data_IF_261898861765
#
_entry.id   IF_261898861765
#
_cell.length_a   1.000
_cell.length_b   1.000
_cell.length_c   1.000
_cell.angle_alpha   90.00
_cell.angle_beta   90.00
_cell.angle_gamma   90.00
#
_symmetry.space_group_name_H-M   'P 1'
#
loop_
_entity.id
_entity.type
_entity.pdbx_description
1 polymer ?
#
# COMPACT_ATOMS: atom_id res chain seq x y z
N UNK A 1 -10.93 -13.00 -3.28
CA UNK A 1 -9.12 -12.54 -3.84
C UNK A 1 -8.30 -12.65 -2.39
N UNK A 2 -7.63 -13.49 -2.67
CA UNK A 2 -6.62 -13.83 -1.19
C UNK A 2 -5.71 -12.72 -0.96
N UNK A 3 -5.06 -11.36 -2.36
CA UNK A 3 -4.29 -10.62 -2.43
C UNK A 3 -5.01 -9.64 -1.47
N UNK A 4 -6.14 -9.03 -1.86
CA UNK A 4 -6.98 -8.24 -1.53
C UNK A 4 -7.57 -7.87 0.13
N UNK A 5 -7.83 -9.71 0.74
CA UNK A 5 -7.64 -9.37 1.86
C UNK A 5 -6.43 -9.41 3.00
N UNK A 6 -5.56 -9.65 2.00
CA UNK A 6 -3.61 -9.54 2.69
C UNK A 6 -3.26 -8.01 2.70
N UNK A 7 -3.96 -7.20 1.37
CA UNK A 7 -3.81 -5.45 1.79
C UNK A 7 -4.52 -5.27 2.59
N UNK A 8 -5.81 -5.57 3.18
CA UNK A 8 -6.45 -5.22 4.37
C UNK A 8 -6.04 -5.42 5.48
N UNK A 9 -5.52 -6.45 5.75
CA UNK A 9 -4.56 -6.80 6.65
C UNK A 9 -3.63 -6.35 7.24
N UNK A 10 -3.10 -6.18 5.92
CA UNK A 10 -1.36 -5.19 6.47
C UNK A 10 -2.37 -3.75 6.63
N UNK A 11 -3.24 -2.66 6.00
CA UNK A 11 -3.84 -2.13 6.84
C UNK A 11 -4.34 -1.86 7.97
N UNK A 12 -4.79 -2.70 8.79
CA UNK A 12 -5.20 -2.98 9.80
C UNK A 12 -4.01 -2.80 11.00
N UNK A 13 -2.70 -4.00 10.24
CA UNK A 13 -1.50 -4.13 11.15
C UNK A 13 -1.14 -2.75 11.17
N UNK A 14 -0.85 -2.17 10.15
CA UNK A 14 -0.14 -0.91 10.32
C UNK A 14 -1.01 0.41 11.17
N UNK A 15 -2.51 0.33 11.66
CA UNK A 15 -2.84 0.75 12.02
C UNK A 15 -2.74 0.42 13.53
N UNK A 16 -2.48 -0.85 14.32
CA UNK A 16 -2.44 -1.13 15.06
C UNK A 16 -1.00 -0.72 16.13
N UNK A 17 0.06 -0.96 15.08
CA UNK A 17 1.42 -0.44 15.16
C UNK A 17 1.74 0.97 15.39
N UNK A 18 0.40 1.75 14.92
CA UNK A 18 0.43 3.45 14.90
C UNK A 18 -0.13 3.44 16.18
N UNK A 19 -1.44 2.75 16.55
CA UNK A 19 -1.88 3.45 17.94
C UNK A 19 -1.55 2.50 19.00
N UNK A 20 -0.52 1.59 18.73
CA UNK A 20 0.44 0.62 20.63
C UNK A 20 1.45 1.43 20.52
N UNK A 21 1.95 2.69 20.20
CA UNK A 21 2.91 3.30 20.66
C UNK A 21 2.30 5.01 20.53
N UNK A 22 2.87 6.01 21.18
CA UNK A 22 3.02 7.55 21.76
C UNK A 22 3.88 7.90 20.93
N UNK A 23 3.82 8.93 19.81
CA UNK A 23 4.75 9.88 19.79
C UNK A 23 5.39 10.50 20.82
N UNK A 24 6.78 10.56 20.84
CA UNK A 24 7.62 11.62 21.68
C UNK A 24 8.37 12.46 20.93
N UNK A 25 8.95 13.21 21.46
CA UNK A 25 9.53 14.66 21.07
C UNK A 25 10.66 14.35 21.24
N UNK A 26 11.76 14.35 20.48
CA UNK A 26 13.80 14.27 20.68
C UNK A 26 13.89 15.20 21.24
N UNK A 27 14.47 15.47 22.49
CA UNK A 27 14.96 16.19 23.36
C UNK A 27 16.34 17.14 22.87
N UNK A 28 16.65 16.46 21.48
CA UNK A 28 17.60 17.59 20.71
C UNK A 28 17.21 17.58 19.29
N UNK A 29 16.40 16.98 18.98
CA UNK A 29 15.99 17.58 17.37
C UNK A 29 14.42 17.89 17.69
N UNK A 30 14.37 18.67 17.02
CA UNK A 30 12.61 19.40 17.01
C UNK A 30 12.18 18.33 15.93
N UNK A 31 12.03 16.87 15.86
CA UNK A 31 11.14 15.91 15.46
C UNK A 31 10.38 15.19 16.32
N UNK A 32 9.71 14.05 15.62
CA UNK A 32 8.85 13.93 16.62
C UNK A 32 9.55 12.35 16.14
N UNK A 33 9.36 11.34 17.30
CA UNK A 33 10.03 9.86 16.91
C UNK A 33 8.88 9.19 17.41
N UNK A 34 8.93 7.97 16.99
CA UNK A 34 7.80 6.93 17.17
C UNK A 34 8.38 5.67 17.52
N UNK A 35 8.52 5.04 18.83
CA UNK A 35 9.01 3.50 18.89
C UNK A 35 8.92 2.45 17.88
N UNK A 36 7.78 2.63 16.70
CA UNK A 36 7.14 1.66 16.19
C UNK A 36 7.47 1.89 14.48
N UNK A 37 8.30 3.04 14.42
CA UNK A 37 7.99 3.66 13.15
C UNK A 37 9.10 2.78 11.97
N UNK A 38 10.51 2.38 12.37
CA UNK A 38 11.09 1.15 11.64
C UNK A 38 9.63 -0.02 10.92
N UNK A 39 8.93 -0.55 12.14
CA UNK A 39 8.12 -1.70 11.88
C UNK A 39 6.38 -0.63 10.76
N UNK A 40 6.46 0.15 10.81
CA UNK A 40 5.35 0.76 10.01
C UNK A 40 6.17 0.99 8.88
N UNK A 41 7.28 1.41 8.76
CA UNK A 41 7.94 1.44 6.89
C UNK A 41 8.15 -0.06 6.17
N UNK A 42 8.40 -0.77 7.53
CA UNK A 42 8.28 -2.52 6.69
C UNK A 42 6.74 -2.72 6.35
N UNK A 43 6.07 -2.28 7.10
CA UNK A 43 4.51 -2.87 6.82
C UNK A 43 3.93 -1.75 5.72
N UNK A 44 4.39 -0.57 5.62
CA UNK A 44 4.25 0.03 4.20
C UNK A 44 4.92 -0.59 3.06
N UNK A 45 6.11 -0.71 2.86
CA UNK A 45 6.72 -1.54 1.71
C UNK A 45 5.93 -2.81 1.62
N UNK A 46 5.88 -3.50 2.66
CA UNK A 46 4.96 -4.94 2.00
C UNK A 46 3.55 -4.33 1.36
N UNK A 47 3.07 -3.19 2.17
CA UNK A 47 1.47 -2.79 1.25
C UNK A 47 1.67 -2.66 0.20
N UNK A 48 3.13 -1.84 -0.46
CA UNK A 48 3.43 -1.06 -1.82
C UNK A 48 3.28 -2.26 -2.68
N UNK A 49 4.55 -3.43 -2.46
CA UNK A 49 4.73 -4.59 -3.18
C UNK A 49 3.33 -5.19 -3.53
N UNK A 50 2.37 -5.61 -2.49
CA UNK A 50 1.43 -6.01 -2.71
C UNK A 50 0.46 -4.59 -3.85
N UNK A 51 0.37 -3.67 -3.63
CA UNK A 51 -0.53 -2.94 -4.15
C UNK A 51 0.11 -2.87 -5.67
N UNK A 52 0.99 -2.30 -5.89
CA UNK A 52 1.58 -2.94 -7.28
C UNK A 52 1.59 -4.22 -7.80
N UNK A 53 1.91 -5.44 -7.42
CA UNK A 53 1.46 -6.46 -7.96
C UNK A 53 -0.19 -7.09 -8.09
N UNK A 54 -0.77 -5.97 -7.31
CA UNK A 54 -2.42 -6.72 -7.51
C UNK A 54 -2.79 -5.22 -9.09
N UNK A 55 -2.03 -4.18 -9.31
CA UNK A 55 -1.97 -3.48 -10.35
C UNK A 55 -1.57 -4.27 -11.69
N UNK A 56 -0.55 -4.80 -11.06
CA UNK A 56 0.05 -5.97 -12.69
C UNK A 56 -1.19 -6.64 -13.01
N UNK A 57 -1.73 -7.42 -11.52
CA UNK A 57 -2.58 -8.47 -11.96
C UNK A 57 -3.76 -8.42 -12.76
N UNK A 58 -4.54 -7.26 -12.09
CA UNK A 58 -5.77 -6.69 -13.14
C UNK A 58 -5.13 -6.00 -14.36
N UNK A 59 -4.71 -5.43 -14.47
CA UNK A 59 -3.85 -4.80 -16.03
C UNK A 59 -3.76 -6.43 -16.88
N UNK A 60 -3.14 -6.91 -16.48
CA UNK A 60 -2.57 -8.49 -17.39
C UNK A 60 -4.33 -9.00 -17.72
N UNK A 61 -5.46 -9.31 -16.41
CA UNK A 61 -6.50 -9.79 -16.42
C UNK A 61 -7.58 -8.99 -17.50
N UNK A 62 -7.38 -7.64 -17.20
CA UNK A 62 -8.52 -6.92 -17.97
C UNK A 62 -7.52 -7.06 -19.45
N UNK A 63 -6.49 -7.23 -20.04
CA UNK A 63 -6.28 -7.45 -21.57
C UNK A 63 -6.52 -8.83 -22.12
N UNK A 64 -6.61 -9.57 -21.43
CA UNK A 64 -6.72 -11.14 -21.34
C UNK A 64 -8.00 -11.67 -21.52
N UNK A 65 -9.73 -10.84 -20.98
CA UNK A 65 -11.07 -10.73 -21.56
C UNK A 65 -11.51 -9.26 -21.04
N UNK A 66 -12.46 -8.93 -21.96
CA UNK A 66 -13.29 -7.96 -21.97
C UNK A 66 -13.63 -8.02 -20.80
N UNK A 67 -13.22 -7.42 -19.62
CA UNK A 67 -14.01 -7.30 -18.17
C UNK A 67 -13.87 -5.31 -18.04
N UNK A 68 -14.85 -4.80 -18.23
CA UNK A 68 -15.22 -3.34 -18.07
C UNK A 68 -15.28 -2.69 -16.74
N UNK A 69 -15.02 -3.74 -16.02
CA UNK A 69 -15.38 -3.48 -14.35
C UNK A 69 -13.89 -3.49 -14.02
N UNK A 70 -12.87 -4.10 -14.55
CA UNK A 70 -11.72 -4.14 -13.95
C UNK A 70 -10.82 -2.74 -15.17
N UNK A 71 -11.32 -2.46 -16.32
CA UNK A 71 -10.84 -1.53 -16.58
C UNK A 71 -10.66 0.26 -16.09
N UNK A 72 -12.32 0.28 -15.47
CA UNK A 72 -12.85 1.08 -14.84
C UNK A 72 -12.04 1.33 -13.64
N UNK A 73 -11.73 -0.47 -12.31
CA UNK A 73 -10.91 -0.30 -11.17
C UNK A 73 -9.10 0.11 -11.98
N UNK A 74 -8.73 -0.25 -12.91
CA UNK A 74 -7.59 0.26 -13.26
C UNK A 74 -6.96 1.78 -13.46
N UNK A 75 -8.47 2.86 -13.95
CA UNK A 75 -8.15 4.09 -14.69
C UNK A 75 -8.65 4.50 -13.13
N UNK A 76 -9.21 4.06 -11.82
CA UNK A 76 -9.40 4.56 -10.29
C UNK A 76 -7.59 4.45 -9.65
N UNK A 77 -7.12 3.27 -9.57
CA UNK A 77 -6.11 2.75 -9.47
C UNK A 77 -4.80 3.61 -9.76
N UNK A 78 -4.78 3.67 -11.04
CA UNK A 78 -3.54 4.00 -11.76
C UNK A 78 -3.86 6.26 -12.57
N UNK A 79 -5.03 6.68 -11.92
CA UNK A 79 -5.64 8.03 -12.31
C UNK A 79 -4.18 9.13 -12.63
N UNK A 80 -2.90 9.18 -11.85
CA UNK A 80 -2.21 9.76 -11.84
C UNK A 80 -0.62 9.18 -11.92
N UNK A 81 -0.98 8.12 -12.95
CA UNK A 81 -0.08 7.46 -13.59
C UNK A 81 1.13 6.45 -12.07
N UNK A 82 0.85 6.68 -11.22
CA UNK A 82 1.40 5.97 -9.92
C UNK A 82 2.43 4.61 -9.99
N UNK A 83 1.50 3.89 -10.74
CA UNK A 83 1.76 2.63 -10.62
C UNK A 83 2.56 2.03 -12.29
N UNK A 84 2.50 3.18 -12.79
CA UNK A 84 3.08 3.19 -14.15
C UNK A 84 4.66 3.20 -13.86
N UNK A 85 5.09 4.37 -13.43
CA UNK A 85 6.65 4.22 -12.73
C UNK A 85 7.02 3.24 -11.97
N UNK A 86 6.25 2.77 -11.20
CA UNK A 86 6.66 1.50 -10.22
C UNK A 86 6.62 -0.31 -11.53
N UNK A 87 6.38 0.30 -12.31
CA UNK A 87 6.67 -1.49 -13.58
C UNK A 87 7.25 -1.57 -14.46
N UNK A 88 8.49 -0.71 -14.18
CA UNK A 88 9.94 -0.60 -15.34
C UNK A 88 10.88 -1.62 -14.40
#
# INVERSE_FOLDING_TARGET
>A
MKIIQDIFCLILKFRSQLVSAQWQQDAGQKTVVHGNFAVMVNTFQSFHMYSVFLFKVVSRLSQKGYQPHLQELLLQLNFNNYYTQASD
#
